data_IF_775953828863
#
_entry.id   IF_775953828863
#
_cell.length_a   1.000
_cell.length_b   1.000
_cell.length_c   1.000
_cell.angle_alpha   90.00
_cell.angle_beta   90.00
_cell.angle_gamma   90.00
#
_symmetry.space_group_name_H-M   'P 1'
#
loop_
_entity.id
_entity.type
_entity.pdbx_description
1 polymer ?
#
# COMPACT_ATOMS: atom_id res chain seq x y z
N UNK A 1 32.21 5.52 -57.83
CA UNK A 1 31.07 5.68 -57.34
C UNK A 1 31.22 5.16 -55.42
N UNK A 2 31.84 5.97 -54.77
CA UNK A 2 31.37 4.37 -53.15
C UNK A 2 30.13 4.82 -52.66
N UNK A 3 29.83 3.61 -52.48
CA UNK A 3 28.23 4.04 -51.47
C UNK A 3 28.80 3.49 -50.37
N UNK A 4 28.22 4.75 -49.54
CA UNK A 4 28.71 4.58 -48.01
C UNK A 4 26.89 4.12 -47.60
N UNK A 5 27.52 2.81 -46.77
CA UNK A 5 25.75 2.46 -46.24
C UNK A 5 26.31 2.98 -44.85
N UNK A 6 25.52 3.71 -43.95
CA UNK A 6 24.91 4.42 -42.84
C UNK A 6 24.20 3.26 -42.32
N UNK A 7 24.57 2.39 -41.92
CA UNK A 7 24.00 1.49 -40.33
C UNK A 7 24.01 2.47 -39.82
N UNK A 8 22.50 2.99 -39.88
CA UNK A 8 21.80 3.34 -38.16
C UNK A 8 21.65 2.67 -36.95
N UNK A 9 22.09 2.46 -36.86
CA UNK A 9 22.29 1.73 -35.21
C UNK A 9 20.60 2.09 -34.29
N UNK A 10 19.73 1.89 -34.72
CA UNK A 10 18.25 1.98 -33.66
C UNK A 10 18.93 1.50 -32.62
N UNK A 11 19.08 2.13 -31.46
CA UNK A 11 19.56 1.72 -30.07
C UNK A 11 17.70 1.78 -29.67
N UNK A 12 16.78 1.37 -30.02
CA UNK A 12 15.79 1.11 -28.85
C UNK A 12 15.81 0.74 -27.60
N UNK A 13 16.21 1.52 -26.91
CA UNK A 13 16.40 0.99 -25.44
C UNK A 13 15.03 0.25 -25.48
N UNK A 14 15.80 -1.14 -24.98
CA UNK A 14 14.61 -2.58 -24.45
C UNK A 14 14.82 -1.90 -23.34
N UNK A 15 13.84 -1.24 -22.63
CA UNK A 15 13.87 -1.24 -21.34
C UNK A 15 12.98 -2.81 -20.62
N UNK A 16 14.29 -3.55 -20.40
CA UNK A 16 13.82 -4.90 -19.95
C UNK A 16 12.97 -5.22 -18.78
N UNK A 17 12.43 -5.46 -18.20
CA UNK A 17 11.80 -5.86 -16.82
C UNK A 17 12.51 -6.18 -15.94
N UNK A 18 12.77 -5.55 -14.95
CA UNK A 18 13.66 -5.93 -13.70
C UNK A 18 13.13 -8.04 -13.63
N UNK A 19 14.49 -8.49 -13.30
CA UNK A 19 14.14 -9.63 -12.78
C UNK A 19 14.81 -9.74 -11.45
N UNK A 20 14.26 -10.94 -10.80
CA UNK A 20 14.71 -11.20 -9.07
C UNK A 20 15.15 -12.59 -9.01
N UNK A 21 15.93 -13.14 -10.17
CA UNK A 21 16.50 -13.96 -10.42
C UNK A 21 17.41 -14.69 -9.38
N UNK A 22 16.81 -15.84 -8.56
CA UNK A 22 17.90 -16.08 -7.30
C UNK A 22 17.77 -15.31 -6.06
N UNK A 23 16.95 -14.00 -5.94
CA UNK A 23 16.72 -12.90 -4.76
C UNK A 23 15.55 -13.94 -3.74
N UNK A 24 16.38 -13.81 -2.78
CA UNK A 24 15.56 -14.47 -1.23
C UNK A 24 15.25 -13.54 -0.18
N UNK A 25 13.82 -14.11 0.63
CA UNK A 25 13.63 -13.44 1.19
C UNK A 25 13.49 -14.09 2.72
N UNK A 26 14.68 -13.61 3.47
CA UNK A 26 14.85 -14.15 4.43
C UNK A 26 13.90 -13.58 5.59
N UNK A 27 13.57 -14.20 6.31
CA UNK A 27 12.70 -14.17 7.90
C UNK A 27 13.82 -13.96 9.18
N UNK A 28 13.94 -13.08 9.46
CA UNK A 28 15.13 -12.77 10.30
C UNK A 28 14.43 -12.43 11.87
N UNK A 29 14.92 -13.00 12.96
CA UNK A 29 14.01 -13.04 14.02
C UNK A 29 15.32 -12.44 15.47
N UNK A 30 15.69 -11.23 15.56
CA UNK A 30 16.71 -9.84 16.48
C UNK A 30 16.08 -10.33 18.04
N UNK A 31 16.67 -10.51 18.82
CA UNK A 31 16.85 -11.21 19.83
C UNK A 31 16.78 -10.31 21.35
N UNK A 32 17.01 -8.83 20.85
CA UNK A 32 17.32 -7.86 21.95
C UNK A 32 17.88 -6.59 20.89
N UNK A 33 17.68 -5.45 21.47
CA UNK A 33 18.21 -4.41 21.16
C UNK A 33 19.10 -4.12 20.37
N UNK A 34 20.77 -4.69 20.75
CA UNK A 34 21.69 -4.80 19.64
C UNK A 34 21.48 -5.33 18.41
N UNK A 35 21.02 -6.03 18.26
CA UNK A 35 20.61 -7.14 17.37
C UNK A 35 19.78 -6.44 16.14
N UNK A 36 18.44 -5.33 17.02
CA UNK A 36 17.86 -4.51 16.01
C UNK A 36 18.33 -3.28 15.63
N UNK A 37 19.53 -2.88 16.08
CA UNK A 37 20.67 -1.68 15.68
C UNK A 37 21.19 -2.22 14.49
N UNK A 38 22.17 -3.51 14.44
CA UNK A 38 22.59 -3.85 13.34
C UNK A 38 21.81 -3.94 12.23
N UNK A 39 20.88 -4.62 12.48
CA UNK A 39 19.91 -4.92 11.19
C UNK A 39 19.49 -3.28 11.02
N UNK A 40 19.43 -2.64 11.48
CA UNK A 40 19.22 -1.16 11.24
C UNK A 40 20.08 -0.72 10.08
N UNK A 41 21.67 -0.56 10.38
CA UNK A 41 22.57 -0.50 9.89
C UNK A 41 22.83 -1.04 8.90
N UNK A 42 22.64 -1.99 8.77
CA UNK A 42 22.58 -3.23 7.57
C UNK A 42 21.48 -2.78 6.23
N UNK A 43 20.69 -2.41 6.90
CA UNK A 43 19.60 -1.49 6.24
C UNK A 43 19.79 -0.17 5.06
N UNK A 44 21.06 0.51 6.39
CA UNK A 44 21.48 1.66 5.63
C UNK A 44 22.66 1.35 4.26
N UNK A 45 23.10 0.04 4.48
CA UNK A 45 24.02 -0.71 3.45
C UNK A 45 23.50 -0.20 1.58
N UNK A 46 23.73 1.00 1.42
CA UNK A 46 23.13 1.01 0.19
C UNK A 46 23.30 -0.28 -1.20
N UNK A 47 24.66 -0.66 -0.63
CA UNK A 47 25.35 -1.46 -1.80
C UNK A 47 25.22 -2.47 -2.06
N UNK A 48 24.46 -3.41 -0.80
CA UNK A 48 23.52 -4.75 -0.50
C UNK A 48 21.79 -4.73 -1.42
N UNK A 49 21.65 -3.54 -1.62
CA UNK A 49 19.90 -3.66 -2.03
C UNK A 49 19.18 -3.91 -1.05
N UNK A 50 18.88 -4.24 0.02
CA UNK A 50 18.10 -4.62 0.60
C UNK A 50 17.09 -3.92 0.32
N UNK A 51 15.79 -4.57 0.66
CA UNK A 51 14.78 -4.40 0.61
C UNK A 51 13.70 -4.97 1.87
N UNK A 52 13.47 -4.13 2.92
CA UNK A 52 12.66 -4.70 4.62
C UNK A 52 11.65 -4.71 3.82
N UNK A 53 10.74 -5.58 3.53
CA UNK A 53 9.12 -5.61 3.63
C UNK A 53 8.47 -5.76 4.88
N UNK A 54 9.34 -6.32 6.20
CA UNK A 54 8.84 -5.92 7.31
C UNK A 54 10.26 -5.34 8.16
N UNK A 55 10.17 -4.18 8.92
CA UNK A 55 11.43 -3.70 9.39
C UNK A 55 11.51 -4.52 11.25
N UNK A 56 12.65 -4.61 11.32
CA UNK A 56 12.71 -4.94 12.95
C UNK A 56 12.38 -4.05 13.68
N UNK A 57 11.83 -4.22 14.51
CA UNK A 57 10.69 -3.29 15.52
C UNK A 57 10.72 -3.23 17.33
N UNK A 58 10.71 -4.48 17.39
CA UNK A 58 10.66 -5.22 19.10
C UNK A 58 11.41 -6.95 18.93
N UNK A 59 12.23 -6.99 19.81
CA UNK A 59 12.97 -8.00 20.08
C UNK A 59 12.08 -9.09 19.99
N UNK A 60 12.56 -9.90 19.48
CA UNK A 60 11.54 -11.34 19.27
C UNK A 60 10.72 -11.70 18.56
N UNK A 61 10.13 -10.32 17.62
CA UNK A 61 9.26 -10.24 16.45
C UNK A 61 10.01 -10.62 15.35
N UNK A 62 9.33 -11.03 14.28
CA UNK A 62 10.04 -11.32 12.61
C UNK A 62 10.24 -9.69 12.16
N UNK A 63 11.24 -9.77 11.53
CA UNK A 63 11.48 -9.25 10.06
C UNK A 63 11.49 -9.62 9.25
N UNK A 64 10.76 -9.03 7.86
CA UNK A 64 11.54 -9.72 6.55
C UNK A 64 11.91 -8.99 5.53
N UNK A 65 13.16 -9.54 5.37
CA UNK A 65 14.16 -8.60 4.15
C UNK A 65 14.10 -9.39 2.97
N UNK A 66 13.69 -8.77 1.43
CA UNK A 66 14.34 -9.18 0.28
C UNK A 66 15.76 -9.09 0.35
N UNK A 67 16.25 -9.75 -0.03
CA UNK A 67 17.96 -9.86 -0.41
C UNK A 67 18.62 -10.18 -1.87
N UNK A 68 19.09 -8.93 -2.43
CA UNK A 68 19.02 -9.44 -4.00
C UNK A 68 20.18 -10.72 -4.18
N UNK A 69 20.16 -11.70 -5.23
CA UNK A 69 21.25 -12.72 -5.42
C UNK A 69 22.77 -12.16 -5.39
N UNK A 70 23.13 -11.32 -5.55
CA UNK A 70 24.20 -10.98 -5.08
C UNK A 70 24.92 -10.79 -3.25
N UNK A 71 24.31 -10.21 -2.73
CA UNK A 71 24.29 -10.05 -1.56
C UNK A 71 24.01 -11.20 -0.88
N UNK A 72 23.13 -11.93 -1.66
CA UNK A 72 22.61 -13.48 -0.22
C UNK A 72 23.52 -14.02 0.62
N UNK A 73 25.11 -14.40 -0.02
CA UNK A 73 26.21 -15.05 0.85
C UNK A 73 26.53 -13.82 1.93
N UNK A 74 26.24 -12.49 1.71
CA UNK A 74 27.37 -11.50 2.61
C UNK A 74 26.16 -11.27 3.63
N UNK A 75 25.28 -11.28 3.59
CA UNK A 75 24.50 -11.10 4.40
C UNK A 75 24.06 -12.12 5.43
N UNK A 76 23.98 -13.28 4.71
CA UNK A 76 23.78 -14.39 6.07
C UNK A 76 25.21 -14.48 6.46
N UNK A 77 26.03 -14.56 6.45
CA UNK A 77 27.67 -14.24 6.70
C UNK A 77 27.48 -13.14 8.29
N UNK A 78 27.05 -12.16 7.46
CA UNK A 78 26.54 -10.58 8.22
C UNK A 78 25.48 -11.25 9.48
N UNK A 79 24.36 -11.98 9.32
CA UNK A 79 23.78 -12.33 10.43
C UNK A 79 24.29 -13.59 11.38
N UNK A 80 24.97 -14.55 11.02
CA UNK A 80 25.20 -15.48 11.50
C UNK A 80 26.69 -14.53 12.28
N UNK A 81 27.21 -13.75 11.62
CA UNK A 81 28.54 -12.78 12.89
C UNK A 81 27.67 -12.43 13.92
N UNK A 82 26.81 -11.94 13.95
CA UNK A 82 26.02 -11.11 14.79
C UNK A 82 25.05 -12.29 15.82
N UNK A 83 25.44 -13.78 15.23
CA UNK A 83 24.36 -14.43 16.07
C UNK A 83 22.91 -13.87 15.74
N UNK A 84 22.57 -13.36 14.90
CA UNK A 84 20.78 -13.08 14.68
C UNK A 84 20.35 -14.62 14.21
N UNK A 85 19.61 -15.03 14.61
CA UNK A 85 18.84 -16.30 13.86
C UNK A 85 17.83 -15.73 12.62
N UNK A 86 18.04 -16.29 11.50
CA UNK A 86 17.08 -16.22 10.59
C UNK A 86 16.78 -17.93 9.52
N UNK A 87 15.90 -17.59 8.85
CA UNK A 87 15.01 -18.87 8.11
C UNK A 87 14.98 -17.94 6.70
N UNK A 88 14.92 -18.90 5.38
CA UNK A 88 14.41 -18.89 4.18
C UNK A 88 13.16 -18.59 4.12
N UNK A 89 12.35 -17.69 4.04
CA UNK A 89 10.93 -17.54 3.67
C UNK A 89 10.48 -17.96 2.12
N UNK A 90 11.24 -17.31 1.10
CA UNK A 90 11.42 -17.61 0.25
C UNK A 90 12.40 -17.48 -0.55
N UNK A 91 12.43 -19.18 -1.29
CA UNK A 91 13.87 -19.32 -1.80
C UNK A 91 14.27 -18.78 -2.91
N UNK A 92 13.47 -18.24 -4.06
CA UNK A 92 13.73 -17.32 -5.44
C UNK A 92 12.34 -16.23 -5.73
N UNK A 93 12.59 -15.28 -5.22
CA UNK A 93 11.37 -14.54 -6.04
C UNK A 93 10.48 -15.06 -7.14
N UNK A 94 11.85 -14.94 -7.97
CA UNK A 94 11.20 -14.50 -9.67
C UNK A 94 10.23 -15.93 -9.92
N UNK A 95 10.41 -17.20 -9.17
CA UNK A 95 9.44 -18.06 -9.25
C UNK A 95 8.25 -17.83 -9.15
N UNK A 96 7.99 -16.90 -7.57
CA UNK A 96 6.44 -16.45 -7.39
C UNK A 96 5.82 -15.74 -8.72
N UNK A 97 7.00 -14.73 -9.05
CA UNK A 97 6.44 -13.44 -9.85
C UNK A 97 5.77 -13.95 -11.24
N UNK A 98 6.45 -15.30 -11.48
CA UNK A 98 6.53 -16.08 -12.87
C UNK A 98 4.76 -16.53 -12.96
N UNK A 99 4.36 -17.21 -11.72
CA UNK A 99 3.50 -17.92 -11.39
C UNK A 99 2.32 -16.79 -11.26
N UNK A 100 2.52 -15.38 -10.33
CA UNK A 100 1.99 -14.32 -10.77
C UNK A 100 1.68 -14.09 -11.78
N UNK A 101 2.22 -13.62 -12.67
CA UNK A 101 1.68 -13.46 -14.34
C UNK A 101 1.01 -14.16 -15.16
N UNK A 102 1.18 -15.76 -14.70
CA UNK A 102 0.30 -16.36 -15.55
C UNK A 102 -0.77 -16.74 -15.11
N UNK A 103 -1.00 -16.37 -13.65
CA UNK A 103 -2.06 -16.51 -13.37
C UNK A 103 -2.74 -14.99 -13.50
N UNK A 104 -2.12 -14.05 -14.15
CA UNK A 104 -2.77 -12.69 -14.61
C UNK A 104 -3.21 -12.76 -16.12
N UNK A 105 -2.45 -13.53 -16.69
CA UNK A 105 -2.83 -13.79 -18.24
C UNK A 105 -3.55 -14.88 -18.44
N UNK A 106 -4.03 -15.41 -17.59
CA UNK A 106 -5.08 -16.80 -17.23
C UNK A 106 -6.68 -16.59 -17.26
N UNK A 107 -6.39 -15.45 -16.35
CA UNK A 107 -7.93 -14.48 -16.10
C UNK A 107 -7.60 -13.69 -16.78
N UNK A 108 -7.27 -12.71 -17.59
CA UNK A 108 -7.55 -11.88 -18.83
C UNK A 108 -8.06 -12.75 -19.99
N UNK A 109 -7.27 -14.02 -20.06
CA UNK A 109 -8.11 -15.05 -20.95
C UNK A 109 -9.75 -15.19 -21.09
N UNK A 110 -9.92 -15.70 -19.25
CA UNK A 110 -11.26 -16.06 -19.04
C UNK A 110 -12.33 -14.94 -19.14
N UNK A 111 -11.71 -13.82 -18.62
CA UNK A 111 -12.57 -12.36 -18.59
C UNK A 111 -12.62 -11.95 -20.37
N UNK A 112 -12.14 -12.10 -21.61
CA UNK A 112 -12.49 -11.77 -23.19
C UNK A 112 -13.73 -12.32 -23.57
N UNK A 113 -14.58 -13.42 -22.65
CA UNK A 113 -14.82 -14.55 -22.98
C UNK A 113 -16.38 -14.25 -21.64
N UNK A 114 -16.09 -13.74 -20.70
CA UNK A 114 -17.22 -13.68 -19.62
C UNK A 114 -17.39 -12.02 -18.76
N UNK A 115 -17.71 -12.42 -17.46
CA UNK A 115 -17.74 -11.31 -16.34
C UNK A 115 -16.45 -10.97 -15.90
N UNK A 116 -16.66 -9.49 -15.40
CA UNK A 116 -15.33 -9.25 -14.62
C UNK A 116 -14.81 -9.99 -13.41
N UNK A 117 -13.53 -10.32 -13.04
CA UNK A 117 -13.30 -11.08 -12.05
C UNK A 117 -12.41 -9.97 -11.03
N UNK A 118 -13.16 -9.89 -9.97
CA UNK A 118 -13.26 -8.76 -8.69
C UNK A 118 -12.13 -9.62 -7.55
N UNK A 119 -11.76 -10.88 -8.13
CA UNK A 119 -10.94 -12.02 -7.18
C UNK A 119 -9.45 -12.05 -8.21
N UNK A 120 -9.09 -11.04 -8.70
CA UNK A 120 -7.83 -11.27 -9.37
C UNK A 120 -7.13 -9.55 -9.22
N UNK A 121 -5.72 -10.08 -10.16
CA UNK A 121 -4.97 -8.74 -10.29
C UNK A 121 -5.11 -7.97 -11.61
N UNK A 122 -5.65 -6.91 -11.98
CA UNK A 122 -6.08 -6.43 -13.02
C UNK A 122 -4.88 -5.14 -13.12
N UNK A 123 -4.98 -4.72 -14.70
CA UNK A 123 -4.02 -3.59 -15.58
C UNK A 123 -4.83 -2.41 -15.09
N UNK A 124 -4.28 -1.15 -14.70
CA UNK A 124 -5.02 0.22 -14.58
C UNK A 124 -6.30 0.61 -15.49
N UNK A 125 -5.91 -0.21 -16.60
CA UNK A 125 -7.16 -0.16 -17.45
C UNK A 125 -7.95 -1.17 -17.51
N UNK A 126 -7.62 -1.78 -16.85
CA UNK A 126 -8.81 -2.97 -16.62
C UNK A 126 -9.62 -2.52 -15.49
N UNK A 127 -8.69 -1.85 -14.32
CA UNK A 127 -9.57 -1.29 -13.31
C UNK A 127 -10.44 -0.31 -13.70
N UNK A 128 -10.15 0.71 -14.31
CA UNK A 128 -10.55 1.96 -14.80
C UNK A 128 -12.25 1.41 -15.39
N UNK A 129 -11.98 0.20 -16.47
CA UNK A 129 -13.26 -0.09 -16.79
C UNK A 129 -14.44 -0.46 -16.30
N UNK A 130 -13.41 -1.22 -15.05
CA UNK A 130 -14.70 -2.06 -14.05
C UNK A 130 -15.17 -1.04 -13.32
N UNK A 131 -14.66 -0.01 -13.04
CA UNK A 131 -15.21 1.33 -12.52
C UNK A 131 -16.57 2.09 -13.64
N UNK A 132 -16.21 1.83 -14.39
CA UNK A 132 -16.98 2.40 -15.33
C UNK A 132 -18.18 2.25 -15.63
N UNK A 133 -18.13 0.35 -15.79
CA UNK A 133 -19.23 -0.66 -15.77
C UNK A 133 -19.48 -0.93 -14.32
N UNK A 134 -19.35 -0.33 -12.63
CA UNK A 134 -20.11 -0.35 -11.64
C UNK A 134 -20.79 0.92 -11.60
N UNK A 135 -20.17 2.24 -12.95
CA UNK A 135 -21.12 3.56 -12.41
C UNK A 135 -22.51 3.27 -13.44
N UNK A 136 -22.05 2.60 -14.60
CA UNK A 136 -23.23 2.27 -15.69
C UNK A 136 -24.38 1.28 -14.96
N UNK A 137 -23.89 0.13 -14.12
CA UNK A 137 -24.73 -0.78 -13.57
C UNK A 137 -25.25 0.04 -12.71
N UNK A 138 -25.03 1.29 -11.76
CA UNK A 138 -26.07 1.54 -10.60
C UNK A 138 -25.62 3.05 -10.72
N UNK A 139 -25.94 3.78 -11.57
CA UNK A 139 -25.91 5.05 -12.31
C UNK A 139 -27.07 6.28 -10.94
N UNK A 140 -27.76 5.59 -10.42
CA UNK A 140 -28.92 6.17 -9.16
C UNK A 140 -27.95 6.20 -7.96
N UNK A 141 -26.62 5.74 -7.93
CA UNK A 141 -25.61 5.19 -6.70
C UNK A 141 -24.75 5.79 -7.01
N UNK A 142 -24.30 5.56 -7.77
CA UNK A 142 -22.42 5.02 -8.07
C UNK A 142 -22.25 5.85 -8.87
N UNK A 143 -21.13 7.22 -8.75
CA UNK A 143 -20.63 7.93 -9.97
C UNK A 143 -18.97 8.10 -9.57
N UNK A 144 -18.49 8.54 -10.88
CA UNK A 144 -17.06 9.06 -10.98
C UNK A 144 -17.06 10.19 -10.86
N UNK A 145 -16.07 10.61 -10.14
CA UNK A 145 -15.46 11.92 -9.69
C UNK A 145 -14.00 11.85 -9.80
N UNK A 146 -13.51 12.72 -11.07
CA UNK A 146 -11.45 12.60 -11.05
C UNK A 146 -11.36 13.94 -10.03
N UNK A 147 -10.14 14.00 -9.45
CA UNK A 147 -9.73 14.91 -7.56
C UNK A 147 -8.63 14.75 -8.79
N UNK A 148 -7.85 14.81 -9.70
CA UNK A 148 -6.46 15.44 -10.06
C UNK A 148 -6.00 14.31 -11.33
N UNK A 149 -4.93 14.33 -11.48
CA UNK A 149 -3.72 13.74 -12.33
C UNK A 149 -2.50 13.30 -11.44
N UNK A 150 -2.19 12.21 -11.86
CA UNK A 150 -0.46 12.13 -11.64
C UNK A 150 0.40 12.84 -12.47
N UNK A 151 1.55 12.50 -11.77
CA UNK A 151 2.81 12.83 -12.18
C UNK A 151 2.87 12.67 -13.58
N UNK A 152 2.68 11.54 -14.53
CA UNK A 152 2.88 10.88 -16.16
C UNK A 152 1.25 11.00 -16.33
N UNK A 153 0.46 12.60 -15.86
CA UNK A 153 -0.75 12.38 -15.87
C UNK A 153 -1.86 12.11 -16.42
N UNK A 154 -1.73 10.62 -15.36
CA UNK A 154 -2.60 9.40 -15.07
C UNK A 154 -3.79 10.29 -14.35
N UNK A 155 -5.05 9.72 -14.88
CA UNK A 155 -5.79 10.32 -13.78
C UNK A 155 -6.60 10.06 -12.47
N UNK A 156 -7.05 10.38 -11.33
CA UNK A 156 -7.06 10.03 -10.19
C UNK A 156 -8.37 9.72 -10.24
N UNK A 157 -9.01 9.03 -10.50
CA UNK A 157 -10.66 8.59 -10.04
C UNK A 157 -11.31 7.51 -9.05
N UNK A 158 -12.18 8.34 -8.64
CA UNK A 158 -12.69 8.44 -6.96
C UNK A 158 -14.27 7.87 -7.56
N UNK A 159 -14.52 6.65 -6.93
CA UNK A 159 -16.21 6.08 -6.87
C UNK A 159 -16.76 6.84 -5.88
N UNK A 160 -17.78 7.36 -5.90
CA UNK A 160 -18.88 8.25 -4.62
C UNK A 160 -20.01 7.23 -4.81
N UNK A 161 -20.58 6.82 -3.92
CA UNK A 161 -21.41 6.28 -3.23
C UNK A 161 -22.41 6.90 -2.68
N UNK A 162 -23.47 7.14 -2.91
CA UNK A 162 -24.27 8.24 -2.65
C UNK A 162 -25.94 8.44 -2.76
N UNK A 163 -26.99 8.58 -1.88
CA UNK A 163 -28.58 8.11 -2.12
C UNK A 163 -28.98 9.75 -1.78
N UNK A 164 -27.81 10.50 -2.05
CA UNK A 164 -28.25 12.07 -2.30
C UNK A 164 -28.54 12.07 -0.76
N UNK A 165 -28.80 13.67 -0.80
CA UNK A 165 -28.65 14.53 0.35
C UNK A 165 -27.45 15.21 0.92
N UNK A 166 -27.14 15.69 1.79
CA UNK A 166 -26.33 16.42 2.75
C UNK A 166 -25.87 15.56 4.07
N UNK A 167 -24.60 14.49 3.19
CA UNK A 167 -24.85 13.97 4.33
C UNK A 167 -22.94 14.15 4.67
N UNK A 168 -22.26 13.39 5.90
CA UNK A 168 -20.75 13.30 6.03
C UNK A 168 -20.59 12.15 5.48
N UNK A 169 -19.68 11.95 4.84
CA UNK A 169 -18.58 11.00 4.25
C UNK A 169 -17.70 10.04 4.99
N UNK A 170 -17.66 8.65 4.31
CA UNK A 170 -16.01 8.18 4.59
C UNK A 170 -15.07 8.25 3.04
N UNK A 171 -13.80 8.56 3.50
CA UNK A 171 -12.70 8.64 2.38
C UNK A 171 -12.16 6.91 2.67
N UNK A 172 -12.36 6.63 1.57
CA UNK A 172 -11.25 5.02 1.68
C UNK A 172 -10.37 5.00 0.22
N UNK A 173 -9.02 5.07 0.73
CA UNK A 173 -7.93 4.80 -0.86
C UNK A 173 -7.32 3.15 -0.18
N UNK A 174 -6.47 2.72 -1.91
CA UNK A 174 -5.81 1.52 -2.32
C UNK A 174 -4.74 2.29 -2.83
N UNK A 175 -3.92 1.17 -2.50
CA UNK A 175 -2.91 1.30 -3.48
C UNK A 175 -1.66 3.03 -3.14
N UNK A 176 -1.82 3.39 -2.62
CA UNK A 176 -0.61 4.19 -2.55
C UNK A 176 1.16 3.68 -2.55
N UNK A 177 1.40 2.76 -1.96
CA UNK A 177 2.03 2.00 -2.62
C UNK A 177 2.25 0.91 -3.63
N UNK A 178 2.84 1.12 -4.78
CA UNK A 178 2.50 0.59 -6.12
C UNK A 178 2.85 -0.82 -5.98
N UNK A 179 3.15 -1.61 -5.35
CA UNK A 179 3.97 -3.27 -5.42
C UNK A 179 2.42 -3.93 -3.98
N UNK A 180 1.98 -3.30 -3.60
CA UNK A 180 0.58 -3.38 -2.40
C UNK A 180 -0.55 -3.94 -3.38
N UNK A 181 -0.31 -4.78 -4.42
CA UNK A 181 -1.82 -5.17 -5.83
C UNK A 181 -2.86 -5.28 -5.09
N UNK A 182 -2.85 -6.29 -3.71
CA UNK A 182 -3.66 -6.98 -3.15
C UNK A 182 -4.67 -5.94 -2.58
N UNK A 183 -4.57 -4.52 -2.27
CA UNK A 183 -5.14 -3.69 -1.80
C UNK A 183 -5.93 -2.57 -3.06
N UNK A 184 -5.57 -2.46 -4.19
CA UNK A 184 -6.17 -2.23 -4.96
C UNK A 184 -6.92 -3.02 -5.87
N UNK A 185 -7.12 -4.78 -5.81
CA UNK A 185 -8.30 -5.43 -5.75
C UNK A 185 -9.34 -5.19 -4.69
N UNK A 186 -8.58 -5.61 -3.38
CA UNK A 186 -9.99 -5.28 -2.05
C UNK A 186 -10.13 -3.97 -2.36
N UNK A 187 -10.08 -2.41 -3.00
CA UNK A 187 -10.88 -1.74 -3.12
C UNK A 187 -11.67 -1.83 -4.39
N UNK A 188 -11.24 -2.53 -5.30
CA UNK A 188 -12.48 -2.91 -6.38
C UNK A 188 -13.26 -3.77 -6.42
N UNK A 189 -13.38 -4.76 -5.39
CA UNK A 189 -13.97 -5.87 -4.75
C UNK A 189 -14.80 -5.17 -3.56
N UNK A 190 -14.31 -4.33 -2.63
CA UNK A 190 -15.51 -3.25 -1.94
C UNK A 190 -15.99 -2.42 -2.92
N UNK A 191 -15.47 -1.86 -3.70
CA UNK A 191 -16.39 -1.35 -4.79
C UNK A 191 -17.84 -1.63 -5.20
N UNK A 192 -17.60 -2.93 -5.92
CA UNK A 192 -18.98 -3.73 -6.09
C UNK A 192 -19.27 -4.59 -4.95
N UNK A 193 -18.94 -4.89 -4.39
CA UNK A 193 -19.81 -5.32 -3.14
C UNK A 193 -20.80 -3.66 -1.96
N UNK A 194 -20.32 -2.88 -1.90
CA UNK A 194 -20.86 -1.52 -1.86
C UNK A 194 -22.30 -1.23 -2.79
N UNK A 195 -21.61 -1.76 -4.37
CA UNK A 195 -22.45 -0.71 -5.16
C UNK A 195 -24.02 -1.98 -5.10
N UNK A 196 -23.47 -3.55 -5.42
CA UNK A 196 -24.37 -4.69 -5.24
C UNK A 196 -25.28 -4.57 -4.18
N UNK A 197 -24.60 -4.29 -2.96
CA UNK A 197 -25.26 -4.67 -1.44
C UNK A 197 -26.15 -3.64 -1.04
N UNK A 198 -26.24 -2.39 -1.97
CA UNK A 198 -27.32 -1.25 -1.52
C UNK A 198 -28.92 -2.01 -2.10
N UNK A 199 -29.69 -1.52 -1.05
CA UNK A 199 -31.10 -1.95 -0.95
C UNK A 199 -31.18 -3.74 -0.79
N UNK A 200 -30.18 -4.45 -0.33
CA UNK A 200 -30.10 -6.08 -0.49
C UNK A 200 -29.38 -6.18 0.57
N UNK A 201 -28.15 -5.74 1.53
CA UNK A 201 -27.23 -6.10 2.45
C UNK A 201 -28.05 -4.50 3.87
N UNK A 202 -28.57 -5.13 4.53
CA UNK A 202 -29.15 -3.95 5.41
C UNK A 202 -27.76 -3.53 6.15
N UNK A 203 -26.60 -3.90 6.45
CA UNK A 203 -25.64 -3.20 6.66
C UNK A 203 -24.73 -1.93 5.68
N UNK A 204 -24.99 -2.50 4.46
CA UNK A 204 -24.50 -1.44 3.68
C UNK A 204 -25.46 -0.98 3.15
N UNK A 205 -27.03 -0.48 3.40
CA UNK A 205 -27.92 0.42 3.05
C UNK A 205 -27.94 1.09 4.09
N UNK A 206 -28.17 1.02 5.54
CA UNK A 206 -27.64 1.59 6.96
C UNK A 206 -26.36 2.96 6.65
N UNK A 207 -25.62 2.07 6.13
CA UNK A 207 -24.34 3.29 5.74
C UNK A 207 -24.45 4.25 5.05
N UNK A 208 -24.93 3.37 3.57
CA UNK A 208 -25.15 4.68 2.39
C UNK A 208 -26.46 5.29 2.82
N UNK A 209 -27.18 5.22 3.61
CA UNK A 209 -28.72 6.22 4.13
C UNK A 209 -27.85 7.02 4.85
N UNK A 210 -27.23 6.97 5.62
CA UNK A 210 -26.76 7.75 7.09
C UNK A 210 -25.15 8.43 6.08
N UNK A 211 -24.56 8.34 5.40
CA UNK A 211 -23.14 8.84 4.82
C UNK A 211 -22.63 8.38 3.20
N UNK A 212 -21.92 8.97 2.81
CA UNK A 212 -21.66 8.85 1.50
C UNK A 212 -20.32 7.87 1.76
N UNK A 213 -19.82 7.79 0.76
CA UNK A 213 -18.95 7.37 0.71
C UNK A 213 -17.84 7.07 -0.33
N UNK A 214 -16.56 7.62 -0.37
CA UNK A 214 -15.54 8.20 -1.81
C UNK A 214 -14.41 6.96 -1.72
N UNK A 215 -14.55 5.94 -2.34
CA UNK A 215 -13.09 5.21 -2.67
C UNK A 215 -12.55 5.76 -3.53
N UNK A 216 -11.15 5.64 -3.89
CA UNK A 216 -9.68 5.78 -4.51
C UNK A 216 -9.30 4.68 -4.97
N UNK A 217 -9.99 3.36 -5.34
CA UNK A 217 -9.04 2.22 -6.02
C UNK A 217 -7.56 2.36 -6.00
N UNK A 218 -6.83 3.50 -6.67
CA UNK A 218 -5.53 3.84 -7.12
C UNK A 218 -4.92 4.82 -7.00
N UNK A 219 -4.51 5.35 -5.58
CA UNK A 219 -4.10 6.23 -5.29
C UNK A 219 -2.75 6.45 -6.36
N UNK A 220 -1.79 5.96 -6.24
CA UNK A 220 -0.12 5.81 -7.17
C UNK A 220 -0.32 5.01 -8.51
N UNK A 221 -1.14 5.89 -9.60
CA UNK A 221 -1.34 5.00 -10.77
C UNK A 221 0.17 4.97 -11.93
N UNK A 222 0.69 6.09 -11.50
CA UNK A 222 2.29 5.68 -11.95
C UNK A 222 3.07 4.50 -11.97
N UNK A 223 3.01 4.70 -10.04
CA UNK A 223 3.81 3.42 -9.74
C UNK A 223 3.05 2.65 -9.71
N UNK A 224 2.18 2.43 -9.98
CA UNK A 224 1.00 0.79 -10.50
C UNK A 224 1.18 0.38 -11.36
N UNK A 225 1.43 1.03 -12.51
CA UNK A 225 2.16 1.12 -14.01
C UNK A 225 3.00 0.23 -14.40
N UNK A 226 4.18 1.29 -13.54
CA UNK A 226 5.65 0.94 -13.66
C UNK A 226 5.77 -0.63 -12.83
N UNK A 227 5.00 -1.00 -11.35
CA UNK A 227 5.08 -2.21 -11.05
C UNK A 227 5.10 -3.15 -12.10
N UNK A 228 4.10 -2.89 -12.72
CA UNK A 228 3.28 -4.38 -13.68
C UNK A 228 4.43 -4.41 -15.20
N UNK A 229 4.94 -3.10 -15.41
CA UNK A 229 5.53 -3.52 -16.76
C UNK A 229 7.05 -3.28 -16.17
N UNK A 230 7.32 -2.81 -15.84
CA UNK A 230 9.09 -2.78 -15.24
C UNK A 230 9.72 -3.10 -13.92
N UNK A 231 9.25 -3.24 -12.98
CA UNK A 231 9.70 -3.45 -11.68
C UNK A 231 8.70 -3.70 -10.69
N UNK A 232 8.24 -5.54 -10.12
CA UNK A 232 7.61 -5.36 -9.63
C UNK A 232 7.74 -4.63 -7.90
N UNK A 233 8.75 -4.73 -7.56
CA UNK A 233 8.90 -4.45 -6.20
C UNK A 233 8.95 -2.71 -6.41
N UNK A 234 8.72 -2.66 -7.27
CA UNK A 234 8.55 -1.00 -6.90
C UNK A 234 7.47 -0.40 -6.09
N UNK A 235 7.84 0.45 -4.95
CA UNK A 235 7.11 1.13 -4.28
C UNK A 235 6.70 2.64 -4.42
N UNK A 236 7.36 3.68 -4.81
CA UNK A 236 7.35 4.95 -4.62
C UNK A 236 6.16 5.30 -5.90
N UNK A 237 6.10 6.81 -6.41
CA UNK A 237 5.51 7.46 -7.73
C UNK A 237 6.59 7.57 -8.64
N UNK A 238 6.22 8.26 -9.53
CA UNK A 238 7.40 8.54 -10.77
C UNK A 238 7.77 9.42 -10.92
N UNK A 239 7.59 10.54 -9.68
CA UNK A 239 8.13 12.08 -10.12
C UNK A 239 9.80 11.95 -10.39
N UNK A 240 10.08 12.61 -11.09
CA UNK A 240 11.52 13.12 -11.15
C UNK A 240 11.74 14.17 -9.75
N UNK A 241 12.75 13.98 -9.65
CA UNK A 241 13.85 14.78 -8.56
C UNK A 241 14.71 15.29 -9.34
N UNK A 242 14.85 17.05 -9.21
CA UNK A 242 15.72 17.85 -9.60
C UNK A 242 17.19 17.55 -8.75
N UNK A 243 18.54 17.21 -9.51
CA UNK A 243 19.81 16.85 -9.65
C UNK A 243 20.14 15.69 -9.01
N UNK A 244 18.38 14.62 -8.82
CA UNK A 244 18.78 13.15 -8.69
C UNK A 244 19.19 12.67 -9.87
N UNK A 245 19.73 11.22 -10.05
CA UNK A 245 18.73 9.83 -10.86
C UNK A 245 18.15 8.68 -10.63
N UNK A 246 18.26 8.89 -9.14
CA UNK A 246 16.46 8.40 -8.73
C UNK A 246 15.50 9.42 -9.00
N UNK A 247 14.26 8.01 -8.50
CA UNK A 247 13.15 8.72 -8.98
C UNK A 247 12.09 7.89 -8.07
N UNK A 248 11.15 8.90 -7.85
CA UNK A 248 10.08 9.04 -7.29
C UNK A 248 10.49 8.91 -5.61
N UNK A 249 8.62 9.88 -5.30
CA UNK A 249 8.63 9.57 -3.77
C UNK A 249 7.68 8.55 -2.96
N UNK A 250 8.16 8.37 -2.07
CA UNK A 250 7.22 7.62 -1.30
C UNK A 250 5.90 8.76 -0.24
N UNK A 251 4.84 8.43 -1.34
CA UNK A 251 3.47 8.82 -1.10
C UNK A 251 3.27 9.07 0.53
N UNK A 252 3.27 7.97 1.23
CA UNK A 252 3.21 8.15 2.90
C UNK A 252 4.29 8.56 3.18
N UNK A 253 4.89 9.16 3.17
CA UNK A 253 5.74 9.77 3.38
C UNK A 253 5.68 11.55 3.50
N UNK A 254 4.73 11.53 2.07
CA UNK A 254 4.67 12.83 1.71
C UNK A 254 3.62 14.19 2.92
N UNK A 255 3.03 13.22 3.47
CA UNK A 255 1.62 14.03 4.05
C UNK A 255 2.33 14.89 4.99
N UNK A 256 1.43 16.22 5.51
CA UNK A 256 1.59 17.45 6.10
C UNK A 256 1.63 17.18 7.50
N UNK A 257 1.91 15.73 7.91
CA UNK A 257 1.55 15.51 9.56
C UNK A 257 3.01 14.86 10.13
N UNK A 258 3.77 15.39 11.03
CA UNK A 258 5.00 15.02 10.90
C UNK A 258 6.32 14.80 10.28
N UNK A 259 5.99 15.50 9.19
CA UNK A 259 6.60 15.58 7.66
C UNK A 259 8.24 15.58 8.43
N UNK A 260 8.72 14.52 7.71
CA UNK A 260 10.54 14.47 7.95
C UNK A 260 10.61 13.72 9.12
N UNK A 261 9.60 13.07 9.72
CA UNK A 261 10.04 12.55 11.31
C UNK A 261 10.67 10.93 10.89
N UNK A 262 10.82 9.91 12.16
CA UNK A 262 11.27 9.06 11.76
C UNK A 262 10.92 8.30 11.14
N UNK A 263 11.57 7.49 9.86
CA UNK A 263 10.79 6.67 8.99
C UNK A 263 10.88 7.34 7.81
N UNK A 264 10.92 8.20 7.70
CA UNK A 264 11.36 9.35 6.58
C UNK A 264 12.85 9.60 6.30
N UNK A 265 12.74 8.94 4.99
CA UNK A 265 14.57 9.16 4.15
C UNK A 265 14.75 10.68 3.35
N UNK A 266 16.18 11.41 3.84
CA UNK A 266 16.32 12.13 2.89
C UNK A 266 17.09 11.93 1.45
N UNK A 267 17.29 10.63 1.24
CA UNK A 267 18.02 10.26 -0.14
C UNK A 267 16.95 10.33 -0.98
N UNK A 268 17.06 10.64 -1.88
CA UNK A 268 16.06 10.35 -3.28
C UNK A 268 16.06 8.82 -3.62
N UNK A 269 17.43 8.12 -3.15
CA UNK A 269 17.01 6.88 -4.26
C UNK A 269 16.52 5.67 -3.04
N UNK A 270 16.35 5.86 -1.64
CA UNK A 270 15.82 5.17 -0.43
C UNK A 270 14.35 5.28 -1.20
N UNK A 271 13.76 4.17 -1.10
CA UNK A 271 12.42 3.85 -0.56
C UNK A 271 11.09 4.65 0.46
N UNK A 272 11.98 4.77 1.15
CA UNK A 272 10.80 5.85 2.39
C UNK A 272 11.44 7.26 1.51
N UNK A 273 11.56 7.98 0.06
CA UNK A 273 12.46 9.17 0.30
C UNK A 273 11.00 10.06 0.82
N UNK A 274 11.31 10.85 1.35
CA UNK A 274 9.85 11.74 1.62
C UNK A 274 9.54 13.04 0.60
N UNK A 275 10.24 13.04 -0.32
CA UNK A 275 10.33 14.29 -1.00
C UNK A 275 11.01 15.60 -0.21
N UNK A 276 11.24 16.36 -0.97
CA UNK A 276 11.75 18.19 -0.80
C UNK A 276 10.89 19.01 0.14
N UNK A 277 9.38 18.44 0.12
CA UNK A 277 8.89 19.42 1.17
C UNK A 277 7.47 18.67 1.25
N UNK A 278 6.66 18.79 2.64
CA UNK A 278 5.43 18.37 3.12
C UNK A 278 4.09 18.27 1.70
N UNK A 279 3.18 17.55 1.04
CA UNK A 279 2.51 18.01 0.16
C UNK A 279 2.82 17.99 -1.39
N UNK A 280 4.18 18.09 -1.13
CA UNK A 280 4.64 18.38 -3.11
C UNK A 280 4.36 17.85 -4.10
N UNK A 281 3.78 16.11 -3.67
CA UNK A 281 3.69 15.29 -5.02
C UNK A 281 1.66 15.76 -5.06
N UNK A 282 2.14 15.55 -6.36
CA UNK A 282 0.56 15.84 -6.80
C UNK A 282 -0.62 15.10 -6.62
N UNK A 283 -0.31 13.91 -6.66
CA UNK A 283 -1.04 12.95 -6.02
C UNK A 283 -1.63 12.91 -4.46
N UNK A 284 -0.73 13.24 -3.75
CA UNK A 284 -1.27 14.08 -1.86
C UNK A 284 -2.01 15.36 -2.05
N UNK A 285 -1.65 15.67 -3.10
CA UNK A 285 -2.09 17.25 -3.01
C UNK A 285 -3.38 17.36 -3.47
N UNK A 286 -4.06 16.54 -4.76
CA UNK A 286 -5.08 16.28 -5.32
C UNK A 286 -5.83 15.71 -3.73
N UNK A 287 -5.51 14.70 -3.16
CA UNK A 287 -6.35 13.80 -1.84
C UNK A 287 -6.60 15.25 -1.13
N UNK A 288 -6.16 15.56 -0.96
CA UNK A 288 -5.56 16.94 0.41
C UNK A 288 -7.22 17.79 -0.03
N UNK A 289 -6.81 18.43 -1.24
CA UNK A 289 -7.64 19.20 -1.67
C UNK A 289 -8.97 18.79 -1.78
N UNK A 290 -9.13 17.86 -2.02
CA UNK A 290 -10.59 17.19 -2.53
C UNK A 290 -10.89 16.82 -1.24
N UNK A 291 -10.07 16.43 -0.28
CA UNK A 291 -10.95 16.10 1.33
C UNK A 291 -11.21 17.62 2.19
N UNK A 292 -10.43 18.65 1.95
CA UNK A 292 -10.05 20.29 2.82
C UNK A 292 -11.66 20.80 1.96
N UNK A 293 -11.59 20.74 0.29
CA UNK A 293 -12.64 21.32 -0.14
C UNK A 293 -14.53 20.58 0.12
N UNK A 294 -14.26 19.29 0.25
CA UNK A 294 -15.56 18.80 0.94
C UNK A 294 -15.64 18.95 2.38
N UNK A 295 -14.71 19.52 3.12
CA UNK A 295 -15.31 19.81 4.40
C UNK A 295 -16.07 18.64 5.06
N UNK A 296 -16.98 17.55 4.91
CA UNK A 296 -17.51 16.90 5.93
C UNK A 296 -17.19 15.38 5.97
N UNK A 297 -15.59 14.73 5.45
CA UNK A 297 -15.20 13.46 5.86
C UNK A 297 -14.98 13.40 7.08
N UNK A 298 -15.54 12.16 7.50
CA UNK A 298 -15.46 12.16 9.89
C UNK A 298 -14.58 10.76 9.21
N UNK A 299 -14.00 10.10 8.69
CA UNK A 299 -13.35 9.01 9.05
C UNK A 299 -12.75 8.72 7.31
N UNK A 300 -11.48 8.30 7.22
CA UNK A 300 -10.07 8.26 6.57
C UNK A 300 -9.52 6.81 7.01
N UNK A 301 -9.80 6.00 5.81
CA UNK A 301 -9.52 4.89 5.42
C UNK A 301 -8.17 4.36 4.41
N UNK A 302 -6.94 4.05 4.79
CA UNK A 302 -6.03 3.37 3.55
C UNK A 302 -5.78 1.58 3.57
N UNK A 303 -5.85 1.32 2.85
CA UNK A 303 -5.58 -0.14 2.91
C UNK A 303 -3.97 -0.22 2.68
N UNK A 304 -3.42 -1.09 2.98
CA UNK A 304 -2.21 -1.35 2.87
C UNK A 304 -1.48 -2.97 2.71
N UNK A 305 -0.67 -3.28 2.52
CA UNK A 305 -0.02 -4.92 2.63
C UNK A 305 1.52 -4.29 2.64
N UNK A 306 1.90 -6.04 3.31
CA UNK A 306 1.46 -6.27 4.64
C UNK A 306 0.84 -6.88 5.46
N UNK A 307 0.56 -7.71 6.37
CA UNK A 307 0.92 -8.22 7.85
C UNK A 307 -0.93 -7.55 8.31
N UNK A 308 -1.34 -8.28 9.46
CA UNK A 308 -2.66 -8.34 9.73
C UNK A 308 -2.69 -7.03 10.86
N UNK A 309 -2.91 -6.11 10.61
CA UNK A 309 -2.27 -4.99 11.59
C UNK A 309 -3.80 -4.18 11.45
N UNK A 310 -4.28 -3.42 12.36
CA UNK A 310 -5.59 -2.59 12.18
C UNK A 310 -5.15 -1.59 13.28
N UNK A 311 -4.97 -0.08 12.46
CA UNK A 311 -4.09 0.75 13.22
C UNK A 311 -4.71 2.27 13.03
N UNK A 312 -4.30 3.04 13.81
CA UNK A 312 -4.90 4.52 14.13
C UNK A 312 -3.57 5.06 14.44
N UNK A 313 -4.28 6.36 14.19
CA UNK A 313 -3.68 7.59 15.07
C UNK A 313 -2.58 7.45 16.31
N UNK A 314 -1.80 8.31 16.24
CA UNK A 314 -0.23 8.74 15.46
C UNK A 314 0.68 7.79 15.59
N UNK A 315 1.13 7.91 14.40
CA UNK A 315 3.17 7.20 13.79
C UNK A 315 4.01 7.81 14.03
N UNK A 316 3.40 9.46 14.32
CA UNK A 316 4.89 10.31 14.36
C UNK A 316 4.98 10.39 15.79
N UNK A 317 4.40 10.24 16.75
CA UNK A 317 4.80 10.63 18.00
C UNK A 317 3.42 9.25 18.48
N UNK A 318 3.95 8.87 20.06
CA UNK A 318 3.34 8.54 21.25
C UNK A 318 2.20 9.02 21.69
N UNK A 319 2.34 10.52 21.60
CA UNK A 319 1.54 11.08 22.29
C UNK A 319 -0.18 10.29 21.69
N UNK A 320 -0.92 10.11 22.84
CA UNK A 320 -2.90 10.11 22.69
C UNK A 320 -3.48 10.63 21.98
N UNK A 321 -4.32 10.52 20.88
CA UNK A 321 -5.11 11.58 20.48
C UNK A 321 -6.51 11.76 20.89
N UNK A 322 -6.84 12.41 21.04
CA UNK A 322 -8.36 13.13 22.21
C UNK A 322 -9.19 11.60 21.92
N UNK A 323 -9.79 11.54 20.80
CA UNK A 323 -10.36 10.14 20.51
C UNK A 323 -10.06 8.91 20.68
N UNK A 324 -8.93 8.70 21.40
CA UNK A 324 -7.81 7.50 21.54
C UNK A 324 -8.74 5.99 21.76
N UNK A 325 -9.86 6.79 22.79
CA UNK A 325 -10.69 5.33 23.24
C UNK A 325 -11.98 5.13 22.14
N UNK A 326 -12.40 5.80 21.31
CA UNK A 326 -12.99 5.84 20.26
C UNK A 326 -12.91 4.87 19.33
N UNK A 327 -11.28 5.44 18.74
CA UNK A 327 -10.69 4.56 17.62
C UNK A 327 -10.32 3.36 18.13
N UNK A 328 -10.15 2.96 19.27
CA UNK A 328 -9.47 2.06 19.88
C UNK A 328 -11.06 0.95 19.75
N UNK A 329 -11.84 1.29 20.41
CA UNK A 329 -13.22 0.59 20.15
C UNK A 329 -13.51 0.14 19.01
N UNK A 330 -13.42 1.21 18.42
CA UNK A 330 -14.34 0.85 16.93
C UNK A 330 -12.89 -0.31 15.81
N UNK A 331 -11.70 0.09 16.26
CA UNK A 331 -10.99 -0.39 15.28
C UNK A 331 -10.84 -2.30 16.22
N UNK A 332 -11.13 -2.32 17.69
CA UNK A 332 -11.45 -3.52 18.14
C UNK A 332 -12.70 -4.58 17.52
N UNK A 333 -13.38 -3.40 17.27
CA UNK A 333 -14.90 -4.10 16.82
C UNK A 333 -14.27 -4.48 15.36
N UNK A 334 -14.07 -4.15 14.64
CA UNK A 334 -13.82 -4.26 12.86
C UNK A 334 -12.77 -5.70 13.00
N UNK A 335 -11.44 -5.46 13.82
CA UNK A 335 -10.84 -6.48 13.96
C UNK A 335 -11.40 -8.30 14.78
N UNK A 336 -12.16 -7.82 15.46
CA UNK A 336 -13.45 -8.66 15.60
C UNK A 336 -14.18 -9.36 14.25
N UNK A 337 -14.94 -8.75 13.61
CA UNK A 337 -15.14 -8.86 12.35
C UNK A 337 -14.58 -9.41 11.28
N UNK A 338 -13.55 -9.08 11.18
CA UNK A 338 -12.75 -9.23 10.35
C UNK A 338 -12.48 -11.13 10.51
N UNK A 339 -11.88 -10.96 11.74
CA UNK A 339 -11.64 -12.58 12.48
C UNK A 339 -12.23 -13.33 12.01
N UNK A 340 -13.77 -13.19 12.66
CA UNK A 340 -15.09 -13.82 12.45
C UNK A 340 -15.38 -14.39 11.29
N UNK A 341 -14.70 -13.99 10.14
CA UNK A 341 -15.11 -14.37 8.94
C UNK A 341 -13.81 -15.56 8.38
N UNK A 342 -12.76 -15.54 8.72
CA UNK A 342 -11.81 -16.68 8.20
C UNK A 342 -10.92 -16.94 9.63
N UNK A 343 -11.12 -16.48 10.66
CA UNK A 343 -10.38 -16.96 12.03
C UNK A 343 -9.33 -15.81 11.84
N UNK A 344 -8.19 -15.10 11.11
CA UNK A 344 -7.36 -14.74 10.86
C UNK A 344 -7.34 -13.34 11.59
N UNK A 345 -6.19 -13.21 12.94
CA UNK A 345 -6.11 -12.55 13.80
C UNK A 345 -5.46 -11.10 13.37
N UNK A 346 -6.08 -10.67 13.59
CA UNK A 346 -5.26 -9.08 13.64
C UNK A 346 -4.89 -7.91 14.48
N UNK A 347 -3.25 -7.48 15.20
CA UNK A 347 -3.26 -6.61 16.09
C UNK A 347 -3.70 -5.52 15.76
N UNK A 348 -4.28 -4.89 16.85
CA UNK A 348 -4.82 -3.36 17.02
C UNK A 348 -3.91 -2.67 17.90
N UNK A 349 -4.43 -1.54 17.46
CA UNK A 349 -3.51 -0.48 18.16
C UNK A 349 -3.31 1.26 17.53
N UNK A 350 -2.85 1.79 18.02
CA UNK A 350 -1.87 3.05 17.47
C UNK A 350 -0.87 2.68 16.75
N UNK A 351 -0.61 3.44 15.81
CA UNK A 351 0.71 2.96 14.56
C UNK A 351 2.17 2.83 15.80
N UNK A 352 2.08 3.87 16.51
CA UNK A 352 3.38 3.78 17.63
C UNK A 352 3.11 2.56 18.57
N UNK A 353 2.11 1.90 18.93
CA UNK A 353 2.05 0.81 19.80
C UNK A 353 2.32 -0.31 18.87
N UNK A 354 1.73 -0.65 17.84
CA UNK A 354 1.88 -1.78 17.09
C UNK A 354 3.46 -1.58 16.20
N UNK A 355 3.97 -0.92 15.65
CA UNK A 355 5.05 -0.99 15.01
C UNK A 355 6.01 0.02 15.59
N UNK A 356 5.67 0.26 16.61
CA UNK A 356 7.41 1.52 17.50
C UNK A 356 8.14 0.59 17.63
N UNK A 357 9.27 0.83 17.75
CA UNK A 357 10.54 1.09 18.50
C UNK A 357 10.41 1.64 19.78
N UNK A 358 10.86 0.63 20.54
CA UNK A 358 10.73 1.00 22.40
C UNK A 358 12.03 2.14 22.55
N UNK A 359 11.59 2.75 23.48
CA UNK A 359 11.98 4.30 24.12
C UNK A 359 13.77 4.06 24.26
N UNK A 360 14.42 3.44 24.51
CA UNK A 360 15.74 3.55 24.88
C UNK A 360 16.89 3.41 24.11
N UNK A 361 16.87 3.52 22.84
CA UNK A 361 17.60 3.16 21.88
C UNK A 361 17.97 4.22 20.61
N UNK A 362 16.80 5.57 20.75
CA UNK A 362 17.48 6.33 19.77
C UNK A 362 16.51 7.35 20.25
N UNK A 363 16.92 8.92 20.35
CA UNK A 363 16.98 9.93 20.20
C UNK A 363 17.19 10.65 19.26
N UNK A 364 17.21 10.10 18.09
CA UNK A 364 17.26 9.97 16.93
C UNK A 364 17.05 9.80 15.65
N UNK A 365 16.16 8.04 15.61
CA UNK A 365 15.45 7.49 14.52
C UNK A 365 14.47 6.75 14.98
N UNK A 366 12.94 7.18 14.62
CA UNK A 366 11.91 6.38 14.68
C UNK A 366 11.20 6.96 13.63
N UNK A 367 11.17 5.48 12.83
CA UNK A 367 10.49 5.49 11.73
C UNK A 367 8.79 5.06 11.75
N UNK A 368 8.28 5.83 11.05
CA UNK A 368 6.94 5.78 11.30
C UNK A 368 6.04 6.25 9.84
N UNK A 369 4.96 5.74 9.85
CA UNK A 369 3.95 5.44 8.34
C UNK A 369 3.07 6.95 9.16
N UNK A 370 2.78 7.64 8.27
CA UNK A 370 1.92 8.89 8.83
C UNK A 370 0.92 8.85 7.99
N UNK A 371 -0.24 9.16 8.48
CA UNK A 371 -1.83 8.83 8.96
C UNK A 371 -2.05 10.53 8.64
N UNK A 372 -2.43 11.19 7.83
CA UNK A 372 -3.32 12.60 8.61
C UNK A 372 -4.65 12.02 9.34
N UNK A 373 -4.67 12.75 10.43
CA UNK A 373 -5.78 12.90 11.56
C UNK A 373 -6.76 13.51 10.86
N UNK A 374 -7.51 12.63 10.29
CA UNK A 374 -9.07 13.09 10.41
C UNK A 374 -10.17 12.79 11.37
N UNK A 375 -10.55 13.95 11.96
CA UNK A 375 -11.16 13.72 13.59
C UNK A 375 -12.35 12.87 13.10
N UNK A 376 -12.55 11.58 13.84
CA UNK A 376 -13.25 10.22 14.00
C UNK A 376 -13.82 9.35 13.00
N UNK A 377 -13.37 8.40 13.08
CA UNK A 377 -14.19 7.21 12.63
C UNK A 377 -15.44 6.93 13.66
N UNK A 378 -16.90 6.99 13.04
CA UNK A 378 -17.90 6.57 13.72
C UNK A 378 -18.39 5.28 13.25
N UNK A 379 -18.16 4.34 13.67
CA UNK A 379 -19.34 3.21 13.34
C UNK A 379 -20.31 2.99 14.13
N UNK A 380 -21.77 2.98 13.79
CA UNK A 380 -22.92 2.94 14.12
C UNK A 380 -22.91 1.33 14.77
N UNK A 381 -23.18 1.41 15.80
CA UNK A 381 -23.80 -0.25 16.34
C UNK A 381 -24.54 -0.72 15.79
N UNK A 382 -24.01 -1.66 15.01
CA UNK A 382 -24.66 -2.80 13.76
C UNK A 382 -24.13 -3.45 13.05
N UNK A 383 -23.04 -2.70 12.79
CA UNK A 383 -22.06 -3.52 11.66
C UNK A 383 -21.45 -4.82 12.15
N UNK A 384 -22.00 -5.69 11.40
CA UNK A 384 -21.32 -7.25 11.60
C UNK A 384 -20.58 -7.46 10.28
N UNK A 385 -20.31 -6.37 9.43
CA UNK A 385 -19.56 -7.25 8.36
C UNK A 385 -18.47 -6.07 7.85
N UNK A 386 -17.15 -6.16 8.06
CA UNK A 386 -15.57 -5.33 7.80
C UNK A 386 -15.50 -6.96 6.54
N UNK A 387 -15.31 -5.82 5.67
CA UNK A 387 -15.18 -6.34 4.35
C UNK A 387 -13.87 -7.30 4.56
N UNK A 388 -13.53 -8.44 3.72
CA UNK A 388 -12.60 -9.40 3.57
C UNK A 388 -12.28 -9.95 2.21
N UNK A 389 -10.85 -9.65 1.73
CA UNK A 389 -10.44 -10.33 0.44
C UNK A 389 -11.09 -11.56 0.27
N UNK A 390 -11.20 -12.05 -0.77
CA UNK A 390 -11.39 -13.64 -0.80
C UNK A 390 -9.99 -14.52 -0.55
N UNK A 391 -10.59 -15.52 0.01
CA UNK A 391 -9.25 -16.65 0.48
C UNK A 391 -8.58 -17.19 -0.24
N UNK A 392 -8.43 -17.08 -1.23
CA UNK A 392 -6.91 -17.24 -2.54
C UNK A 392 -5.92 -16.12 -2.75
N UNK A 393 -6.13 -15.14 -1.96
CA UNK A 393 -5.37 -13.75 -1.46
C UNK A 393 -4.71 -14.12 -0.24
N UNK A 394 -4.98 -15.12 0.56
CA UNK A 394 -4.13 -15.35 2.10
C UNK A 394 -3.02 -16.14 1.58
N UNK A 395 -2.72 -17.01 0.68
CA UNK A 395 -0.89 -18.08 0.43
C UNK A 395 -0.24 -16.86 -0.43
N UNK A 396 -0.49 -15.87 -0.98
CA UNK A 396 0.38 -15.11 -0.68
C UNK A 396 0.94 -14.06 0.34
N UNK A 397 0.52 -14.21 1.49
CA UNK A 397 0.93 -14.05 2.77
C UNK A 397 1.20 -14.49 3.47
N UNK A 398 1.97 -15.53 3.01
CA UNK A 398 3.02 -16.40 3.96
C UNK A 398 2.68 -17.04 5.71
N UNK A 399 1.71 -18.22 5.44
CA UNK A 399 1.57 -18.50 6.87
C UNK A 399 2.76 -18.59 8.26
#
# INVERSE_FOLDING_TARGET
MKLILVFGALFGHIYCRETFVGDQVLEVIPRNEEQIRHLVELEAEEHLQLDFWKSPTIPGETAHVRVPFVSVQAVKVFLESQGIAYSIMIEDVQVLLDKENEEMLLNQRRERNGNFNFEAYHTLEEISQAMDNIVAEHPGLVSKVNIGHSFEKRPMNVLKFSTGGDKPAIWLDAGIHAREWVTQATALWTANKIASGYGNDVSITSILDMMDIFLLPVTNPDGYVFSQTKNRMWRKNRSRIPGSRCVGVDLNRNWDAGFGGPGASQNPCSDSYRGPQATCEVEVKSIVNFIKSHGRIKAFITLHSYSQLLMFPFGYTCTKPDNFDELNEVAQKAARSLTSLHGTKYKVGSICSVISWTSTASKNKAQLSTFASCPRLVCSSGLNTCFTPPTRWLDFCGG
#
